data_IF_646188767989
#
_entry.id   IF_646188767989
#
_cell.length_a   1.000
_cell.length_b   1.000
_cell.length_c   1.000
_cell.angle_alpha   90.00
_cell.angle_beta   90.00
_cell.angle_gamma   90.00
#
_symmetry.space_group_name_H-M   'P 1'
#
loop_
_entity.id
_entity.type
_entity.pdbx_description
1 polymer ?
#
# COMPACT_ATOMS: atom_id res chain seq x y z
N UNK A 1 -21.35 27.89 0.97
CA UNK A 1 -20.80 26.39 0.56
C UNK A 1 -19.06 26.33 0.05
N UNK A 2 -18.26 25.86 0.89
CA UNK A 2 -16.85 25.81 0.15
C UNK A 2 -16.84 25.22 -1.65
N UNK A 3 -15.79 25.89 -2.02
CA UNK A 3 -15.66 25.36 -3.27
C UNK A 3 -15.32 23.17 -3.41
N UNK A 4 -16.28 22.70 -3.78
CA UNK A 4 -16.01 21.14 -4.51
C UNK A 4 -14.34 21.44 -4.74
N UNK A 5 -13.21 20.49 -4.12
CA UNK A 5 -11.88 20.14 -4.43
C UNK A 5 -11.61 19.15 -4.67
N UNK A 6 -10.94 19.22 -6.16
CA UNK A 6 -10.33 17.63 -6.69
C UNK A 6 -9.63 17.17 -5.57
N UNK A 7 -9.66 15.97 -4.73
CA UNK A 7 -8.47 15.77 -3.65
C UNK A 7 -7.35 14.85 -4.38
N UNK A 8 -7.38 14.57 -6.05
CA UNK A 8 -5.99 14.14 -6.38
C UNK A 8 -5.65 14.76 -7.15
N UNK A 9 -5.93 16.29 -6.95
CA UNK A 9 -4.92 17.48 -8.09
C UNK A 9 -3.54 17.76 -6.61
N UNK A 10 -3.65 17.57 -5.58
CA UNK A 10 -2.20 17.98 -5.08
C UNK A 10 -1.73 19.26 -4.98
N UNK A 11 -1.32 19.38 -3.48
CA UNK A 11 0.01 21.29 -3.64
C UNK A 11 1.06 20.93 -3.04
N UNK A 12 1.79 21.52 -3.31
CA UNK A 12 3.35 21.41 -2.78
C UNK A 12 4.06 23.03 -3.02
N UNK A 13 4.69 23.22 -1.97
CA UNK A 13 5.96 24.40 -1.89
C UNK A 13 6.31 24.26 -3.23
N UNK A 14 7.18 25.33 -4.06
CA UNK A 14 7.70 25.35 -4.99
C UNK A 14 9.12 24.84 -5.10
N UNK A 15 9.48 25.20 -3.40
CA UNK A 15 11.07 24.40 -3.28
C UNK A 15 11.16 22.95 -3.10
N UNK A 16 10.08 22.47 -2.86
CA UNK A 16 9.78 20.94 -2.21
C UNK A 16 9.73 20.28 -3.30
N UNK A 17 10.48 18.94 -3.10
CA UNK A 17 11.04 18.26 -4.29
C UNK A 17 10.12 16.62 -3.87
N UNK A 18 9.80 16.23 -4.98
CA UNK A 18 8.89 15.12 -5.26
C UNK A 18 9.60 14.11 -5.90
N UNK A 19 9.13 13.30 -6.22
CA UNK A 19 9.60 11.85 -6.69
C UNK A 19 8.37 11.08 -7.17
N UNK A 20 8.57 10.31 -8.24
CA UNK A 20 7.64 8.85 -8.78
C UNK A 20 8.04 7.97 -8.85
N UNK A 21 9.51 7.44 -8.89
CA UNK A 21 10.22 6.93 -9.36
C UNK A 21 9.77 5.43 -8.69
N UNK A 22 10.05 5.72 -7.18
CA UNK A 22 10.19 4.08 -6.02
C UNK A 22 8.22 4.05 -6.21
N UNK A 23 7.73 4.97 -6.38
CA UNK A 23 5.77 4.88 -5.83
C UNK A 23 5.17 4.51 -7.72
N UNK A 24 6.31 4.85 -8.50
CA UNK A 24 5.11 4.76 -9.67
C UNK A 24 5.45 2.90 -10.01
N UNK A 25 6.23 1.93 -9.23
CA UNK A 25 6.01 0.68 -9.63
C UNK A 25 5.22 0.36 -8.49
N UNK A 26 4.82 0.47 -7.41
CA UNK A 26 3.44 0.09 -6.41
C UNK A 26 2.40 0.57 -7.13
N UNK A 27 2.21 1.93 -8.03
CA UNK A 27 1.04 2.62 -8.38
C UNK A 27 1.13 3.30 -9.74
N UNK A 28 1.39 1.75 -10.67
CA UNK A 28 1.61 2.51 -12.21
C UNK A 28 0.50 3.39 -13.02
N UNK A 29 -0.73 3.22 -12.83
CA UNK A 29 -1.61 3.70 -13.17
C UNK A 29 -2.29 5.32 -12.24
N UNK A 30 -2.99 5.99 -13.10
CA UNK A 30 -3.38 7.50 -12.08
C UNK A 30 -4.91 6.71 -11.25
N UNK A 31 -4.51 7.23 -9.79
CA UNK A 31 -5.32 6.97 -9.01
C UNK A 31 -6.63 7.39 -9.15
N UNK A 32 -8.04 7.22 -9.13
CA UNK A 32 -8.87 7.79 -8.56
C UNK A 32 -9.46 8.78 -7.71
N UNK A 33 -9.86 9.54 -6.96
CA UNK A 33 -10.41 10.44 -5.71
C UNK A 33 -10.96 9.23 -5.10
N UNK A 34 -11.57 7.99 -5.25
CA UNK A 34 -11.65 7.18 -4.25
C UNK A 34 -10.66 6.43 -4.06
N UNK A 35 -9.83 5.90 -4.83
CA UNK A 35 -8.77 5.15 -4.00
C UNK A 35 -7.92 5.92 -3.42
N UNK A 36 -7.54 7.39 -4.16
CA UNK A 36 -6.97 8.28 -2.95
C UNK A 36 -6.81 8.60 -1.87
N UNK A 37 -8.42 9.00 -1.55
CA UNK A 37 -8.95 8.86 -0.01
C UNK A 37 -8.66 7.52 0.77
N UNK A 38 -8.37 6.60 0.37
CA UNK A 38 -7.58 5.23 1.32
C UNK A 38 -6.67 5.46 1.57
N UNK A 39 -5.67 5.56 -0.01
CA UNK A 39 -4.11 5.07 -0.21
C UNK A 39 -3.32 6.65 0.59
N UNK A 40 -4.02 7.90 0.43
CA UNK A 40 -3.48 8.75 1.17
C UNK A 40 -2.99 8.62 2.42
N UNK A 41 -4.28 8.30 3.62
CA UNK A 41 -4.04 8.39 4.89
C UNK A 41 -2.96 7.07 5.55
N UNK A 42 -3.75 5.94 4.68
CA UNK A 42 -2.90 4.62 5.02
C UNK A 42 -1.34 4.30 4.46
N UNK A 43 -1.03 5.36 3.49
CA UNK A 43 0.35 5.33 3.16
C UNK A 43 1.12 6.30 4.04
N UNK A 44 0.83 6.85 4.05
CA UNK A 44 1.33 7.78 5.59
C UNK A 44 1.79 6.73 6.37
N UNK A 45 0.47 7.10 6.89
CA UNK A 45 0.55 6.25 8.33
C UNK A 45 1.14 5.10 8.12
N UNK A 46 1.69 4.57 6.96
CA UNK A 46 2.50 3.05 6.75
C UNK A 46 4.10 3.60 6.50
N UNK A 47 4.19 4.51 6.26
CA UNK A 47 5.63 5.65 6.70
C UNK A 47 5.80 5.75 7.95
N UNK A 48 4.83 6.17 9.01
CA UNK A 48 5.25 6.61 10.02
C UNK A 48 5.26 5.64 10.93
N UNK A 49 4.52 4.83 10.82
CA UNK A 49 4.45 3.67 12.00
C UNK A 49 5.45 3.14 12.14
N UNK A 50 6.13 2.69 11.64
CA UNK A 50 7.28 1.53 11.82
C UNK A 50 8.76 2.83 12.23
N UNK A 51 8.74 4.24 12.07
CA UNK A 51 9.39 4.90 12.12
C UNK A 51 9.54 5.46 13.42
N UNK A 52 8.22 5.02 13.86
CA UNK A 52 7.45 5.33 15.88
C UNK A 52 8.18 4.10 16.31
N UNK A 53 7.76 3.15 15.77
CA UNK A 53 8.18 1.36 16.32
C UNK A 53 9.72 0.98 16.40
N UNK A 54 10.30 1.83 15.80
CA UNK A 54 11.52 1.82 15.74
C UNK A 54 12.85 2.83 16.62
N UNK A 55 11.69 3.72 17.50
CA UNK A 55 11.82 4.88 18.13
C UNK A 55 12.71 6.33 17.53
N UNK A 56 12.57 6.22 16.16
CA UNK A 56 13.26 7.39 15.10
C UNK A 56 11.66 8.65 15.26
N UNK A 57 10.86 8.52 15.33
CA UNK A 57 9.79 9.89 15.62
C UNK A 57 9.36 9.43 17.30
N UNK A 58 8.20 10.77 17.69
CA UNK A 58 7.98 10.79 18.67
C UNK A 58 6.72 10.29 18.55
N UNK A 59 6.01 9.70 19.44
CA UNK A 59 4.61 9.48 19.68
C UNK A 59 3.64 10.55 18.81
N UNK A 60 4.28 11.88 19.47
CA UNK A 60 3.39 13.11 18.83
C UNK A 60 3.75 13.64 17.03
N UNK A 61 4.36 12.64 16.65
CA UNK A 61 4.73 12.37 15.24
C UNK A 61 3.87 11.72 14.13
N UNK A 62 3.32 10.57 14.67
CA UNK A 62 2.44 9.92 14.33
C UNK A 62 1.17 10.06 13.87
N UNK A 63 0.53 11.80 13.67
CA UNK A 63 -0.48 11.68 13.39
C UNK A 63 -0.16 12.76 12.17
N UNK A 64 -1.16 12.08 10.70
CA UNK A 64 -0.79 12.48 9.77
C UNK A 64 -1.45 14.17 9.80
N UNK A 65 -0.38 14.87 9.11
CA UNK A 65 -0.43 16.20 9.05
C UNK A 65 -1.47 16.62 7.94
N UNK A 66 -1.74 17.76 8.37
CA UNK A 66 -2.69 18.21 6.86
C UNK A 66 -2.40 19.62 6.26
N UNK A 67 -0.56 19.48 6.36
CA UNK A 67 -0.07 20.19 5.85
C UNK A 67 0.79 19.18 4.75
N UNK A 68 0.64 18.94 3.36
CA UNK A 68 1.02 18.54 1.92
C UNK A 68 2.37 18.74 1.80
N UNK A 69 3.12 19.87 2.86
CA UNK A 69 4.91 19.41 2.98
C UNK A 69 5.08 18.95 3.51
N UNK A 70 4.68 18.71 4.89
CA UNK A 70 4.87 17.49 5.91
C UNK A 70 4.97 16.40 5.36
N UNK A 71 3.95 16.05 4.51
CA UNK A 71 3.66 14.48 4.03
C UNK A 71 5.22 13.75 3.61
N UNK A 72 5.06 12.29 4.11
CA UNK A 72 5.76 11.75 3.29
C UNK A 72 5.70 11.47 1.78
N UNK A 73 4.44 11.02 1.45
CA UNK A 73 3.67 10.84 0.27
C UNK A 73 2.36 11.70 0.15
N UNK A 74 2.37 12.17 -1.34
CA UNK A 74 1.16 12.81 -1.94
C UNK A 74 0.75 12.20 -3.02
N UNK A 75 -0.09 13.05 -4.08
CA UNK A 75 -0.58 12.58 -5.13
C UNK A 75 -0.54 14.05 -6.16
N UNK A 76 -0.83 14.11 -7.21
CA UNK A 76 -0.46 15.09 -8.16
C UNK A 76 -1.01 14.57 -8.90
N UNK A 77 -2.47 15.41 -9.16
CA UNK A 77 -2.87 14.72 -10.50
C UNK A 77 -3.06 13.53 -10.44
N UNK A 78 -3.48 12.72 -9.47
CA UNK A 78 -3.96 11.08 -9.36
C UNK A 78 -2.40 10.24 -8.82
N UNK A 79 -1.30 10.98 -9.53
CA UNK A 79 0.05 10.21 -9.54
C UNK A 79 0.54 10.32 -7.86
N UNK A 80 1.07 9.08 -7.74
CA UNK A 80 1.86 9.31 -6.30
C UNK A 80 3.09 9.88 -6.35
N UNK A 81 3.43 10.57 -5.09
CA UNK A 81 5.14 11.09 -5.64
C UNK A 81 5.71 10.93 -3.82
N UNK A 82 6.78 10.62 -3.64
CA UNK A 82 7.47 10.89 -2.16
C UNK A 82 8.07 12.15 -2.06
N UNK A 83 7.82 12.83 -0.73
CA UNK A 83 8.62 13.66 -0.49
C UNK A 83 10.28 12.93 -0.50
N UNK A 84 11.17 14.04 -1.00
CA UNK A 84 12.18 13.09 -0.76
C UNK A 84 13.13 14.00 0.53
N UNK A 85 12.61 15.35 0.64
CA UNK A 85 13.32 16.23 1.75
C UNK A 85 12.74 16.02 3.23
N UNK A 86 11.56 15.26 3.17
CA UNK A 86 11.30 14.50 4.37
C UNK A 86 11.08 13.65 5.07
N UNK A 87 11.27 12.57 3.77
CA UNK A 87 11.91 11.05 4.15
C UNK A 87 13.47 11.43 4.28
N UNK A 88 13.65 11.98 3.25
CA UNK A 88 15.86 12.22 3.86
C UNK A 88 15.85 12.98 5.77
N UNK A 89 15.01 13.95 5.62
CA UNK A 89 15.28 14.22 7.86
C UNK A 89 14.68 12.85 8.22
N UNK A 90 13.73 12.56 8.27
CA UNK A 90 13.57 11.26 8.84
C UNK A 90 14.52 10.45 9.09
N UNK A 91 15.44 9.75 7.88
CA UNK A 91 16.41 8.61 7.95
C UNK A 91 17.29 9.15 8.33
N UNK A 92 17.95 10.70 7.99
CA UNK A 92 18.93 11.18 9.20
C UNK A 92 19.08 11.04 10.54
N UNK A 93 17.71 10.91 11.01
CA UNK A 93 17.54 10.29 12.69
C UNK A 93 17.71 8.86 12.92
N UNK A 94 18.61 7.88 11.96
CA UNK A 94 19.12 6.76 11.89
C UNK A 94 20.36 6.43 12.58
N UNK A 95 21.09 6.02 13.40
CA UNK A 95 22.10 6.20 13.85
C UNK A 95 23.15 4.65 12.62
N UNK A 96 23.98 5.35 12.18
CA UNK A 96 24.87 4.84 11.24
C UNK A 96 24.32 5.08 9.34
N UNK A 97 23.30 5.71 9.47
CA UNK A 97 22.94 5.70 8.21
C UNK A 97 22.67 7.51 7.75
N UNK A 98 23.76 7.96 6.41
CA UNK A 98 23.28 9.17 6.10
C UNK A 98 22.25 9.73 5.49
N UNK A 99 21.78 10.56 5.49
CA UNK A 99 20.70 11.20 4.53
C UNK A 99 21.06 11.08 3.19
N UNK A 100 21.86 11.42 2.75
CA UNK A 100 22.50 11.70 1.71
C UNK A 100 22.89 10.40 0.70
N UNK A 101 23.23 9.08 1.70
CA UNK A 101 23.22 7.74 1.19
C UNK A 101 21.78 7.58 0.66
N UNK A 102 20.62 7.87 1.55
CA UNK A 102 19.32 7.18 1.84
C UNK A 102 18.92 7.94 0.14
N UNK A 103 19.04 8.97 0.07
CA UNK A 103 18.64 10.14 -1.08
C UNK A 103 19.40 9.16 -2.35
N UNK A 104 20.67 8.95 -2.40
CA UNK A 104 21.21 8.40 -3.36
C UNK A 104 20.44 6.90 -3.67
N UNK A 105 20.29 5.91 -2.72
CA UNK A 105 19.88 4.87 -2.77
C UNK A 105 18.65 5.05 -3.26
N UNK A 106 17.40 5.61 -2.83
CA UNK A 106 16.09 5.78 -3.84
C UNK A 106 15.94 6.34 -4.65
N UNK A 107 16.98 7.37 -5.08
CA UNK A 107 16.69 8.66 -6.50
C UNK A 107 17.83 8.23 -7.50
N UNK A 108 19.03 7.41 -7.12
CA UNK A 108 20.41 6.63 -7.97
C UNK A 108 21.10 7.71 -8.31
N UNK A 109 20.70 8.72 -7.30
CA UNK A 109 21.90 10.76 -7.14
C UNK A 109 21.92 10.89 -5.79
N UNK A 110 22.49 12.14 -5.57
CA UNK A 110 22.28 13.19 -4.39
C UNK A 110 22.06 14.42 -5.09
N UNK A 111 21.11 15.35 -5.18
CA UNK A 111 21.02 16.53 -5.52
C UNK A 111 22.41 17.20 -5.15
N UNK A 112 22.98 18.04 -6.12
CA UNK A 112 24.30 19.07 -5.46
C UNK A 112 23.48 20.03 -4.62
N UNK A 113 22.48 20.37 -4.71
CA UNK A 113 21.32 21.27 -4.25
C UNK A 113 20.87 21.00 -3.12
N UNK A 114 21.08 19.42 -2.32
CA UNK A 114 19.98 19.31 -1.63
C UNK A 114 20.41 19.48 -0.19
N UNK A 115 18.99 19.95 0.78
CA UNK A 115 19.10 20.17 2.11
C UNK A 115 20.39 18.90 2.77
N UNK A 116 21.40 19.56 3.58
CA UNK A 116 21.96 18.74 4.22
C UNK A 116 21.20 18.35 5.90
N UNK A 117 20.53 17.40 5.94
CA UNK A 117 20.10 17.11 7.21
C UNK A 117 21.02 15.64 8.21
N UNK A 118 21.43 16.11 9.40
CA UNK A 118 22.06 15.77 10.33
C UNK A 118 21.34 14.91 11.36
N UNK A 119 21.53 13.57 11.89
CA UNK A 119 20.95 13.21 13.08
C UNK A 119 21.19 13.81 14.77
N UNK A 120 19.89 14.10 14.57
CA UNK A 120 19.77 14.45 16.87
C UNK A 120 20.31 12.84 17.41
N UNK A 121 21.51 13.38 17.53
CA UNK A 121 21.78 12.34 19.21
C UNK A 121 21.15 11.86 19.99
N UNK A 122 20.34 13.00 20.35
CA UNK A 122 19.21 12.65 21.65
C UNK A 122 18.24 11.57 21.88
N UNK A 123 17.83 10.72 20.13
CA UNK A 123 16.81 9.84 20.26
C UNK A 123 17.36 8.65 19.94
N UNK A 124 19.30 8.66 20.17
CA UNK A 124 20.28 7.16 19.73
C UNK A 124 19.48 5.97 20.79
N UNK A 125 19.46 6.51 22.27
CA UNK A 125 19.18 5.80 23.41
C UNK A 125 17.80 5.08 23.21
N UNK A 126 17.31 5.71 22.80
CA UNK A 126 15.36 5.17 22.31
C UNK A 126 15.67 4.42 21.31
N UNK A 127 16.31 4.94 20.25
CA UNK A 127 16.36 4.05 19.04
C UNK A 127 16.82 2.53 19.66
N UNK A 128 18.21 2.54 20.28
CA UNK A 128 18.83 1.33 20.41
C UNK A 128 17.95 0.47 21.74
N UNK A 129 17.44 1.12 21.81
CA UNK A 129 16.30 0.14 23.10
C UNK A 129 15.29 0.15 22.34
N UNK A 130 14.54 0.00 21.53
CA UNK A 130 13.06 0.14 20.99
C UNK A 130 13.39 -0.68 19.87
N UNK A 131 14.18 -0.59 18.92
CA UNK A 131 14.87 -1.50 17.51
C UNK A 131 14.45 -2.69 17.88
N UNK A 132 15.69 -3.18 18.81
CA UNK A 132 15.32 -4.61 19.13
C UNK A 132 14.71 -5.39 19.30
N UNK A 133 13.69 -4.60 20.09
CA UNK A 133 12.58 -5.11 20.52
C UNK A 133 11.05 -4.89 19.80
N UNK A 134 11.76 -3.62 18.68
CA UNK A 134 10.67 -3.97 17.36
C UNK A 134 10.95 -5.34 16.46
N UNK A 135 11.77 -5.35 16.06
CA UNK A 135 12.40 -6.50 15.20
C UNK A 135 12.30 -7.61 15.61
N UNK A 136 12.19 -8.29 17.07
CA UNK A 136 12.03 -9.30 17.98
C UNK A 136 10.81 -9.59 18.37
N UNK A 137 9.63 -8.53 18.18
CA UNK A 137 8.12 -8.55 18.07
C UNK A 137 7.63 -8.50 16.29
N UNK A 138 8.39 -8.18 15.25
CA UNK A 138 7.78 -8.15 14.06
C UNK A 138 7.49 -9.41 14.01
N UNK A 139 8.22 -10.39 13.86
CA UNK A 139 6.99 -11.91 13.24
C UNK A 139 6.25 -12.09 13.88
N UNK A 140 5.96 -12.33 15.32
CA UNK A 140 4.78 -12.56 15.85
C UNK A 140 3.65 -11.70 15.74
N UNK A 141 3.86 -10.42 15.83
CA UNK A 141 2.46 -9.79 15.09
C UNK A 141 2.09 -9.90 13.37
N UNK A 142 3.30 -10.04 12.90
CA UNK A 142 2.72 -10.37 11.64
C UNK A 142 1.83 -11.87 11.45
N UNK A 143 2.12 -12.62 11.86
CA UNK A 143 1.66 -14.37 11.70
C UNK A 143 0.37 -13.98 12.64
N UNK A 144 0.47 -13.25 13.82
CA UNK A 144 -1.27 -12.98 14.49
C UNK A 144 -2.32 -12.12 13.52
N UNK A 145 -1.57 -10.52 12.92
CA UNK A 145 -2.12 -10.19 11.87
C UNK A 145 -2.57 -11.07 10.63
N UNK A 146 -1.84 -11.62 10.24
CA UNK A 146 -2.30 -12.79 9.04
C UNK A 146 -3.35 -13.76 9.59
N UNK A 147 -3.43 -14.60 10.77
CA UNK A 147 -4.82 -15.23 11.30
C UNK A 147 -5.62 -14.80 11.36
N UNK A 148 -5.33 -13.40 11.61
CA UNK A 148 -6.72 -12.75 11.70
C UNK A 148 -7.45 -12.06 10.37
N UNK A 149 -6.73 -11.36 9.87
CA UNK A 149 -7.11 -10.85 8.14
C UNK A 149 -7.28 -12.15 7.57
N UNK A 150 -7.01 -13.61 7.42
CA UNK A 150 -7.06 -14.68 7.21
C UNK A 150 -8.48 -15.28 7.68
N UNK A 151 -8.32 -15.79 8.44
CA UNK A 151 -9.91 -15.91 8.94
C UNK A 151 -10.88 -14.92 8.94
N UNK A 152 -11.05 -14.13 8.85
CA UNK A 152 -12.34 -12.57 8.26
C UNK A 152 -12.19 -12.94 7.25
N UNK A 153 -11.39 -12.82 6.40
CA UNK A 153 -11.32 -12.77 5.00
C UNK A 153 -11.96 -14.29 4.40
N UNK A 154 -11.98 -15.75 5.11
CA UNK A 154 -12.19 -16.51 4.50
C UNK A 154 -14.13 -16.57 5.19
N UNK A 155 -14.20 -15.87 6.28
CA UNK A 155 -15.74 -16.21 6.70
C UNK A 155 -16.19 -14.63 5.86
N UNK A 156 -15.84 -13.73 5.20
CA UNK A 156 -16.63 -13.24 4.85
C UNK A 156 -16.60 -13.11 3.23
N UNK A 157 -15.80 -14.01 2.23
CA UNK A 157 -15.24 -14.30 0.93
C UNK A 157 -15.74 -15.55 0.87
N UNK A 158 -15.61 -16.63 1.54
CA UNK A 158 -16.45 -17.92 1.38
C UNK A 158 -17.73 -18.38 1.99
N UNK A 159 -18.99 -18.24 1.33
CA UNK A 159 -20.29 -18.65 1.97
C UNK A 159 -20.53 -20.00 1.91
N UNK A 160 -19.61 -20.77 2.94
CA UNK A 160 -19.84 -21.96 3.24
C UNK A 160 -19.20 -22.78 3.83
N UNK A 161 -19.52 -23.51 4.41
CA UNK A 161 -18.35 -24.91 5.33
C UNK A 161 -17.14 -24.87 4.29
N UNK A 162 -16.17 -24.73 5.63
CA UNK A 162 -14.84 -25.08 4.96
C UNK A 162 -14.21 -25.78 4.27
N UNK A 163 -15.39 -27.65 4.05
CA UNK A 163 -14.75 -28.61 3.75
C UNK A 163 -15.03 -28.66 1.91
N UNK A 164 -14.74 -27.82 1.12
CA UNK A 164 -15.26 -27.49 -0.19
C UNK A 164 -13.65 -26.43 -0.65
N UNK A 165 -12.68 -27.37 -1.41
CA UNK A 165 -11.15 -26.18 -2.26
C UNK A 165 -12.47 -25.29 -2.79
N UNK A 166 -11.75 -24.13 -3.15
CA UNK A 166 -12.63 -23.00 -3.55
C UNK A 166 -12.60 -23.24 -5.14
N UNK A 167 -11.28 -24.75 -6.01
CA UNK A 167 -12.23 -24.80 -7.12
C UNK A 167 -13.23 -25.49 -7.33
N UNK A 168 -13.25 -26.40 -5.92
CA UNK A 168 -14.88 -27.51 -6.44
C UNK A 168 -16.01 -26.50 -6.00
N UNK A 169 -16.30 -25.06 -5.68
CA UNK A 169 -17.29 -24.48 -5.89
C UNK A 169 -17.29 -23.82 -6.73
N UNK A 170 -16.33 -23.36 -7.63
CA UNK A 170 -16.41 -22.77 -8.75
C UNK A 170 -16.57 -23.68 -10.16
N UNK A 171 -16.58 -25.15 -10.09
CA UNK A 171 -16.98 -26.33 -11.12
C UNK A 171 -18.46 -26.50 -11.04
N UNK A 172 -18.63 -26.65 -9.61
CA UNK A 172 -19.94 -27.49 -9.74
C UNK A 172 -20.93 -27.05 -10.24
N UNK A 173 -21.28 -25.15 -10.52
CA UNK A 173 -22.28 -24.60 -10.63
C UNK A 173 -22.55 -24.81 -12.50
N UNK A 174 -21.37 -25.17 -12.96
CA UNK A 174 -21.43 -25.28 -14.48
C UNK A 174 -21.26 -26.76 -14.80
N UNK A 175 -21.08 -27.74 -13.80
CA UNK A 175 -21.44 -29.29 -13.47
C UNK A 175 -23.02 -29.66 -13.48
N UNK A 176 -24.14 -29.11 -12.67
CA UNK A 176 -24.92 -29.00 -12.49
C UNK A 176 -25.89 -28.64 -13.41
N UNK A 177 -25.74 -27.42 -14.08
CA UNK A 177 -26.64 -27.00 -14.85
C UNK A 177 -26.92 -27.52 -15.90
N UNK A 178 -26.63 -28.91 -16.38
CA UNK A 178 -26.87 -30.16 -17.25
C UNK A 178 -28.10 -30.19 -17.02
N UNK A 179 -29.06 -29.62 -16.72
CA UNK A 179 -30.73 -29.91 -16.65
C UNK A 179 -31.39 -28.77 -17.12
N UNK A 180 -32.31 -29.00 -18.43
CA UNK A 180 -33.12 -28.24 -18.79
C UNK A 180 -32.48 -26.44 -18.90
N UNK A 181 -31.83 -25.92 -20.45
CA UNK A 181 -32.25 -25.07 -21.22
C UNK A 181 -31.91 -25.14 -22.10
N UNK A 182 -32.77 -25.63 -22.88
CA UNK A 182 -32.76 -25.72 -24.84
C UNK A 182 -32.16 -24.30 -25.01
N UNK A 183 -31.22 -24.34 -26.16
CA UNK A 183 -30.45 -23.10 -26.42
C UNK A 183 -31.69 -22.51 -27.26
N UNK A 184 -32.63 -21.93 -27.07
CA UNK A 184 -33.94 -21.18 -28.17
C UNK A 184 -33.15 -19.94 -28.82
N UNK A 185 -31.95 -19.74 -28.69
CA UNK A 185 -31.34 -18.72 -29.73
C UNK A 185 -30.89 -19.47 -31.43
N UNK A 186 -30.58 -20.82 -31.06
CA UNK A 186 -29.99 -21.60 -32.35
C UNK A 186 -30.85 -22.52 -33.00
N UNK A 187 -31.93 -22.52 -33.26
CA UNK A 187 -32.94 -23.32 -34.10
C UNK A 187 -31.75 -24.73 -34.98
N UNK A 188 -30.99 -25.37 -34.70
CA UNK A 188 -30.44 -26.73 -34.97
C UNK A 188 -31.24 -27.75 -33.78
N UNK A 189 -32.15 -28.61 -34.88
CA UNK A 189 -32.50 -29.54 -34.09
C UNK A 189 -31.53 -30.49 -34.31
N UNK A 190 -30.97 -31.16 -33.14
CA UNK A 190 -29.63 -32.35 -33.76
C UNK A 190 -30.50 -33.44 -33.95
N UNK A 191 -30.36 -33.91 -35.60
CA UNK A 191 -30.87 -34.90 -36.46
C UNK A 191 -29.96 -35.96 -35.90
N UNK A 192 -30.68 -37.07 -35.26
CA UNK A 192 -29.61 -38.65 -35.06
C UNK A 192 -29.11 -39.24 -36.66
N UNK A 193 -27.95 -39.03 -36.39
CA UNK A 193 -27.02 -40.04 -37.71
C UNK A 193 -27.81 -41.74 -37.09
N UNK A 194 -27.41 -42.42 -38.15
CA UNK A 194 -27.74 -43.92 -37.54
C UNK A 194 -26.40 -44.62 -37.36
N UNK A 195 -26.28 -45.36 -36.03
CA UNK A 195 -25.46 -46.57 -36.01
C UNK A 195 -25.20 -47.60 -37.68
N UNK A 196 -23.68 -47.01 -38.26
CA UNK A 196 -23.52 -48.08 -38.97
C UNK A 196 -22.62 -49.59 -38.56
N UNK A 197 -22.95 -50.54 -38.73
CA UNK A 197 -22.94 -51.88 -38.39
C UNK A 197 -21.18 -51.84 -38.71
#
# INVERSE_FOLDING_TARGET
>A
MPTPTDPIKGSSEPGRYWTSTNLGEACPEVMSPMCWSLWGPATEQGLLYPMYSFGVIPRSKLVVSDDPNELGVSCFYGRQALNVDVIKKTMAAVPGLSADDFERDLMGSVRPDASKFSGSPGRVPVIAAKAPVALMRTRKRLERLYEEMYADWLATVVDGEPSQTPIERLVRPVLTSNGSSACTACGASSSREPRVR
#
